data_IF_162493302537
#
_entry.id   IF_162493302537
#
_cell.length_a   1.000
_cell.length_b   1.000
_cell.length_c   1.000
_cell.angle_alpha   90.00
_cell.angle_beta   90.00
_cell.angle_gamma   90.00
#
_symmetry.space_group_name_H-M   'P 1'
#
loop_
_entity.id
_entity.type
_entity.pdbx_description
1 polymer ?
#
# COMPACT_ATOMS: atom_id res chain seq x y z
N UNK A 1 2.06 -14.96 -10.79
CA UNK A 1 2.65 -14.10 -9.84
C UNK A 1 2.11 -12.95 -9.56
N UNK A 2 1.40 -12.38 -10.46
CA UNK A 2 0.82 -11.24 -10.87
C UNK A 2 -0.12 -11.07 -9.62
N UNK A 3 -1.35 -12.03 -9.22
CA UNK A 3 -2.33 -12.34 -8.31
C UNK A 3 -1.79 -12.32 -6.79
N UNK A 4 -0.97 -12.99 -6.99
CA UNK A 4 -0.38 -13.01 -5.76
C UNK A 4 0.44 -11.81 -5.16
N UNK A 5 1.17 -10.55 -6.16
CA UNK A 5 1.76 -9.98 -5.56
C UNK A 5 0.71 -8.76 -5.35
N UNK A 6 0.13 -8.86 -6.06
CA UNK A 6 -1.47 -8.23 -6.02
C UNK A 6 -2.09 -8.34 -4.85
N UNK A 7 -2.10 -9.42 -4.20
CA UNK A 7 -2.69 -9.72 -2.82
C UNK A 7 -1.70 -9.15 -1.58
N UNK A 8 -0.23 -9.72 -2.04
CA UNK A 8 0.52 -9.24 -0.80
C UNK A 8 0.58 -7.88 -0.43
N UNK A 9 0.15 -6.87 -1.64
CA UNK A 9 0.25 -5.27 -1.48
C UNK A 9 -0.89 -5.13 -0.54
N UNK A 10 -1.92 -5.69 -1.41
CA UNK A 10 -3.71 -5.22 -0.42
C UNK A 10 -3.63 -5.62 0.87
N UNK A 11 -2.43 -6.76 1.42
CA UNK A 11 -2.28 -7.36 3.00
C UNK A 11 -1.54 -6.40 3.37
N UNK A 12 -0.07 -6.01 2.54
CA UNK A 12 0.49 -4.99 3.38
C UNK A 12 0.08 -3.29 3.69
N UNK A 13 -1.29 -2.82 3.13
CA UNK A 13 -1.43 -1.79 3.22
C UNK A 13 -2.61 -2.11 4.21
N UNK A 14 -3.20 -3.12 4.62
CA UNK A 14 -4.17 -3.46 5.77
C UNK A 14 -3.39 -3.72 6.73
N UNK A 15 -2.33 -4.00 6.78
CA UNK A 15 -1.23 -3.66 8.15
C UNK A 15 -0.66 -2.47 8.45
N UNK A 16 -0.30 -1.81 7.54
CA UNK A 16 0.10 -0.26 7.58
C UNK A 16 -1.23 0.52 8.50
N UNK A 17 -2.21 0.27 7.81
CA UNK A 17 -3.74 0.57 8.20
C UNK A 17 -4.11 0.44 9.68
N UNK A 18 -3.74 -0.79 10.07
CA UNK A 18 -3.78 -1.12 11.41
C UNK A 18 -2.80 -0.30 11.97
N UNK A 19 -1.26 -0.42 11.67
CA UNK A 19 -0.80 0.61 12.51
C UNK A 19 -0.98 1.62 12.63
N UNK A 20 -1.41 2.08 11.74
CA UNK A 20 -2.33 3.65 12.38
C UNK A 20 -3.40 3.75 13.06
N UNK A 21 -3.22 3.21 15.05
CA UNK A 21 -4.76 3.06 15.12
C UNK A 21 -5.69 4.08 15.47
N UNK A 22 -5.22 5.09 15.46
CA UNK A 22 -6.26 6.52 15.86
C UNK A 22 -5.94 7.08 14.42
N UNK A 23 -7.74 7.95 14.34
CA UNK A 23 -7.71 8.67 12.96
C UNK A 23 -6.10 10.02 13.13
N UNK A 24 -6.12 10.62 14.24
CA UNK A 24 -4.78 11.55 14.06
C UNK A 24 -3.90 11.16 13.74
N UNK A 25 -3.15 9.64 13.33
CA UNK A 25 -1.80 9.24 12.87
C UNK A 25 -2.19 8.60 11.48
N UNK A 26 -3.50 8.08 11.37
CA UNK A 26 -3.92 7.58 9.81
C UNK A 26 -3.71 8.99 8.96
N UNK A 27 -4.40 10.27 9.77
CA UNK A 27 -4.56 11.48 8.72
C UNK A 27 -2.85 11.99 8.40
N UNK A 28 -2.10 12.06 9.61
CA UNK A 28 -0.85 12.56 9.30
C UNK A 28 0.46 11.53 8.49
N UNK A 29 0.11 10.59 8.40
CA UNK A 29 0.42 9.31 7.61
C UNK A 29 0.11 9.74 6.44
N UNK A 30 -0.88 10.01 6.36
CA UNK A 30 -1.68 9.63 4.37
C UNK A 30 -1.17 10.98 4.10
N UNK A 31 -0.84 12.31 4.90
CA UNK A 31 -0.01 13.35 4.61
C UNK A 31 1.19 13.51 4.27
N UNK A 32 1.98 12.64 5.03
CA UNK A 32 3.29 12.51 4.75
C UNK A 32 3.34 11.43 3.50
N UNK A 33 2.45 11.15 3.06
CA UNK A 33 2.44 10.59 1.59
C UNK A 33 2.80 11.07 0.85
N UNK A 34 1.57 12.35 0.74
CA UNK A 34 1.24 13.05 -0.22
C UNK A 34 0.12 13.21 -0.39
N UNK A 35 -0.82 12.89 0.07
CA UNK A 35 -2.52 12.65 0.06
C UNK A 35 -3.18 14.32 0.57
N UNK A 36 -3.81 14.90 -0.40
CA UNK A 36 -4.52 16.02 -0.26
C UNK A 36 -5.18 16.19 1.87
N UNK A 37 -4.89 17.23 2.62
CA UNK A 37 -5.62 17.39 4.14
C UNK A 37 -7.23 16.65 3.95
N UNK A 38 -7.78 17.54 2.98
CA UNK A 38 -9.51 17.39 3.10
C UNK A 38 -9.22 15.82 3.08
N UNK A 39 -8.81 15.11 2.06
CA UNK A 39 -8.93 13.72 1.79
C UNK A 39 -8.60 12.54 2.62
N UNK A 40 -6.96 13.13 3.10
CA UNK A 40 -6.45 12.46 4.64
C UNK A 40 -7.58 12.52 5.98
N UNK A 41 -8.04 13.49 5.79
CA UNK A 41 -9.07 14.02 7.10
C UNK A 41 -10.16 12.92 6.65
N UNK A 42 -10.73 12.85 5.36
CA UNK A 42 -12.16 12.35 5.34
C UNK A 42 -11.75 10.66 5.17
N UNK A 43 -10.40 10.15 4.81
CA UNK A 43 -10.24 9.07 4.86
C UNK A 43 -9.62 8.55 6.01
N UNK A 44 -9.26 9.05 7.20
CA UNK A 44 -8.78 8.64 8.40
C UNK A 44 -9.93 7.96 9.36
N UNK A 45 -11.06 8.86 9.37
CA UNK A 45 -12.43 8.37 9.54
C UNK A 45 -13.24 6.77 9.35
N UNK A 46 -12.58 5.97 8.49
CA UNK A 46 -13.14 5.40 7.89
C UNK A 46 -13.38 3.86 8.36
N UNK A 47 -12.76 3.51 9.62
CA UNK A 47 -13.17 2.61 10.89
C UNK A 47 -12.01 1.75 10.37
N UNK A 48 -13.07 0.97 10.56
CA UNK A 48 -12.61 -1.18 10.55
C UNK A 48 -13.33 -1.68 9.21
N UNK A 49 -13.17 -0.79 8.03
CA UNK A 49 -13.33 -0.97 6.67
C UNK A 49 -12.20 -1.31 5.73
N UNK A 50 -11.44 -2.25 6.55
CA UNK A 50 -9.85 -2.49 5.74
C UNK A 50 -9.58 -2.93 4.62
N UNK A 51 -10.83 -3.67 4.03
CA UNK A 51 -10.93 -4.25 2.76
C UNK A 51 -10.86 -3.08 1.51
N UNK A 52 -11.98 -2.19 1.95
CA UNK A 52 -12.27 -1.31 1.10
C UNK A 52 -11.34 -0.31 0.92
N UNK A 53 -10.80 0.17 2.91
CA UNK A 53 -9.70 1.47 2.57
C UNK A 53 -8.36 0.75 1.67
N UNK A 54 -7.72 -0.62 1.74
CA UNK A 54 -6.75 -1.30 1.26
C UNK A 54 -6.71 -0.77 -0.45
N UNK A 55 -7.84 -0.92 -0.93
CA UNK A 55 -8.39 -1.46 -2.43
C UNK A 55 -9.36 -0.17 -2.91
N UNK A 56 -9.95 0.76 -2.45
CA UNK A 56 -10.76 1.48 -3.08
C UNK A 56 -10.41 2.73 -2.48
N UNK A 57 -9.59 3.14 -1.64
CA UNK A 57 -9.53 4.86 -1.47
C UNK A 57 -8.37 5.14 -2.12
N UNK A 58 -7.85 6.74 -1.47
CA UNK A 58 -6.38 7.32 -1.60
C UNK A 58 -5.40 6.25 -0.77
N UNK A 59 -5.26 5.58 -0.04
CA UNK A 59 -4.90 4.61 0.61
C UNK A 59 -4.12 3.85 -0.63
N UNK A 60 -4.91 3.11 -1.66
CA UNK A 60 -4.22 2.37 -3.07
C UNK A 60 -3.74 3.07 -3.40
N UNK A 61 -3.64 4.35 -3.91
CA UNK A 61 -2.79 5.05 -4.75
C UNK A 61 -1.68 5.27 -3.98
N UNK A 62 -1.55 6.11 -2.84
CA UNK A 62 -0.71 6.71 -1.52
C UNK A 62 0.49 5.36 -1.32
N UNK A 63 0.20 4.30 -1.23
CA UNK A 63 0.70 2.89 -1.28
C UNK A 63 0.50 2.32 -2.53
N UNK A 64 1.60 3.14 -3.76
CA UNK A 64 1.31 2.27 -5.02
C UNK A 64 2.93 1.24 -4.63
N UNK A 65 2.86 0.22 -5.76
CA UNK A 65 3.87 -0.37 -5.90
C UNK A 65 5.16 0.49 -5.80
N UNK A 66 5.50 1.16 -7.02
CA UNK A 66 6.20 2.32 -6.55
C UNK A 66 7.10 2.86 -5.15
N UNK A 67 6.23 3.51 -4.49
CA UNK A 67 5.94 3.78 -3.17
C UNK A 67 6.61 2.59 -2.36
N UNK A 68 6.08 1.86 -2.58
CA UNK A 68 7.05 0.61 -1.47
C UNK A 68 8.28 0.35 -1.82
N UNK A 69 8.59 -0.37 -3.34
CA UNK A 69 9.94 -0.08 -3.69
C UNK A 69 11.03 0.87 -3.80
N UNK A 70 10.21 1.96 -2.94
CA UNK A 70 11.35 3.46 -3.13
C UNK A 70 11.56 2.86 -1.65
N UNK A 71 10.77 2.59 -0.99
CA UNK A 71 10.94 2.20 0.68
C UNK A 71 11.70 0.46 0.56
N UNK A 72 12.17 0.23 -0.46
CA UNK A 72 13.29 -1.14 -0.08
C UNK A 72 12.52 -2.45 -0.26
N UNK A 73 10.82 -2.47 -0.74
CA UNK A 73 9.84 -3.31 -1.01
C UNK A 73 10.06 -3.86 -1.76
N UNK A 74 10.92 -5.20 -2.56
CA UNK A 74 11.17 -5.64 -3.68
C UNK A 74 9.79 -6.69 -4.15
N UNK A 75 9.27 -5.73 -4.58
CA UNK A 75 7.88 -6.74 -5.70
C UNK A 75 8.52 -8.47 -6.00
N UNK A 76 7.43 -9.26 -5.21
CA UNK A 76 7.86 -10.68 -5.71
C UNK A 76 7.43 -10.75 -7.28
N UNK A 77 6.94 -10.32 -8.05
CA UNK A 77 6.88 -10.19 -9.36
C UNK A 77 8.19 -10.06 -10.29
N UNK A 78 8.40 -8.69 -9.94
CA UNK A 78 9.84 -8.44 -10.54
C UNK A 78 11.15 -9.41 -10.29
N UNK A 79 11.09 -9.59 -8.76
CA UNK A 79 12.21 -10.86 -8.58
C UNK A 79 11.83 -12.10 -8.81
N UNK A 80 10.83 -12.62 -9.19
CA UNK A 80 10.72 -13.40 -10.51
C UNK A 80 10.95 -13.38 -11.41
N UNK A 81 10.37 -12.91 -12.43
CA UNK A 81 10.87 -12.39 -13.83
C UNK A 81 12.40 -12.29 -14.09
N UNK A 82 12.89 -11.36 -13.40
CA UNK A 82 14.51 -11.05 -13.38
C UNK A 82 15.18 -12.32 -12.91
N UNK A 83 14.97 -13.09 -12.05
CA UNK A 83 15.42 -14.15 -11.94
C UNK A 83 15.25 -15.50 -12.93
N UNK A 84 14.02 -15.92 -13.11
CA UNK A 84 13.64 -15.78 -14.74
C UNK A 84 14.16 -15.59 -15.72
N UNK A 85 14.88 -15.19 -16.10
CA UNK A 85 15.58 -14.06 -17.47
C UNK A 85 16.73 -14.61 -16.89
N UNK A 86 17.48 -14.40 -15.91
CA UNK A 86 18.69 -14.85 -16.10
C UNK A 86 18.99 -16.42 -16.04
N UNK A 87 18.33 -17.12 -16.09
CA UNK A 87 17.80 -19.10 -16.11
C UNK A 87 17.92 -19.11 -17.21
N UNK A 88 17.48 -18.67 -18.44
CA UNK A 88 16.79 -18.88 -19.96
C UNK A 88 17.97 -17.95 -20.60
N UNK A 89 18.94 -16.87 -20.26
CA UNK A 89 20.37 -17.16 -20.91
C UNK A 89 21.20 -17.82 -20.47
#
# INVERSE_FOLDING_TARGET
>A
MEKIDAHLRTMLRKVIWKQWKTPRKREWGLRQLGVKSDLARLTSYCGDYYEWVARRTCVARAISKLALTRKGLVSCLDYYEIRRALKTS
#
